data_IF_586488737169
#
_entry.id   IF_586488737169
#
_cell.length_a   1.000
_cell.length_b   1.000
_cell.length_c   1.000
_cell.angle_alpha   90.00
_cell.angle_beta   90.00
_cell.angle_gamma   90.00
#
_symmetry.space_group_name_H-M   'P 1'
#
loop_
_entity.id
_entity.type
_entity.pdbx_description
1 polymer ?
#
# COMPACT_ATOMS: atom_id res chain seq x y z
N UNK A 1 8.46 0.57 21.73
CA UNK A 1 7.32 0.81 20.60
C UNK A 1 6.30 1.81 20.61
N UNK A 2 5.77 1.82 20.51
CA UNK A 2 4.51 2.92 20.15
C UNK A 2 3.96 2.82 18.71
N UNK A 3 2.44 3.37 18.72
CA UNK A 3 2.03 3.39 17.33
C UNK A 3 0.76 4.12 17.91
N UNK A 4 0.92 5.51 17.40
CA UNK A 4 0.32 6.79 17.88
C UNK A 4 0.80 6.97 19.33
N UNK A 5 -0.39 6.89 20.42
CA UNK A 5 -0.44 6.97 21.75
C UNK A 5 -0.54 5.68 22.92
N UNK A 6 -0.49 4.62 21.74
CA UNK A 6 -0.51 3.21 22.56
C UNK A 6 0.34 2.77 22.75
N UNK A 7 1.41 2.26 23.49
CA UNK A 7 2.61 1.17 23.68
C UNK A 7 2.39 0.15 23.30
N UNK A 8 2.90 -0.52 22.28
CA UNK A 8 2.86 -2.03 21.69
C UNK A 8 3.65 -2.99 22.49
N UNK A 9 5.36 -2.41 22.81
CA UNK A 9 5.79 -3.37 23.57
C UNK A 9 6.69 -2.05 24.14
N UNK A 10 7.06 -2.56 25.29
CA UNK A 10 8.24 -1.89 25.96
C UNK A 10 9.79 -2.63 26.25
N UNK A 11 9.22 -4.53 25.83
CA UNK A 11 11.10 -5.60 26.58
C UNK A 11 11.99 -4.44 25.17
N UNK A 12 13.04 -5.20 25.92
CA UNK A 12 14.60 -4.85 25.53
C UNK A 12 15.48 -6.05 25.97
N UNK A 13 16.41 -6.51 25.12
CA UNK A 13 17.12 -7.10 25.53
C UNK A 13 18.71 -6.56 25.61
N UNK A 14 19.35 -7.38 25.75
CA UNK A 14 21.23 -7.19 25.75
C UNK A 14 21.31 -6.88 24.52
N UNK A 15 22.50 -6.42 23.70
CA UNK A 15 22.87 -6.22 22.58
C UNK A 15 23.66 -7.59 22.29
N UNK A 16 24.03 -7.72 21.39
CA UNK A 16 24.81 -9.37 21.25
C UNK A 16 26.57 -8.89 20.62
N UNK A 17 26.16 -7.58 20.37
CA UNK A 17 27.28 -7.10 19.47
C UNK A 17 28.46 -6.18 20.58
N UNK A 18 27.41 -5.48 21.38
CA UNK A 18 27.57 -4.49 23.02
C UNK A 18 27.11 -4.88 23.80
N UNK A 19 26.96 -5.39 24.99
CA UNK A 19 26.57 -5.61 25.90
C UNK A 19 25.96 -4.75 26.91
N UNK A 20 27.08 -3.86 26.88
CA UNK A 20 26.34 -2.37 27.64
C UNK A 20 25.41 -1.67 26.96
N UNK A 21 25.02 -2.15 25.50
CA UNK A 21 23.89 -1.43 24.70
C UNK A 21 22.86 -2.29 25.13
N UNK A 22 21.75 -1.58 25.21
CA UNK A 22 20.31 -2.53 24.90
C UNK A 22 19.22 -2.32 23.39
N UNK A 23 18.73 -3.20 23.27
CA UNK A 23 18.22 -3.69 22.03
C UNK A 23 16.55 -3.91 21.78
N UNK A 24 15.79 -3.49 21.51
CA UNK A 24 14.41 -3.52 21.29
C UNK A 24 14.04 -3.85 20.31
N UNK A 25 13.42 -5.14 19.51
CA UNK A 25 12.72 -5.59 18.47
C UNK A 25 11.14 -5.70 18.61
N UNK A 26 10.57 -4.73 17.27
CA UNK A 26 9.16 -5.22 17.13
C UNK A 26 8.73 -6.22 15.60
N UNK A 27 7.83 -6.86 16.37
CA UNK A 27 7.90 -7.89 15.26
C UNK A 27 6.10 -7.66 14.82
N UNK A 28 5.61 -7.02 13.62
CA UNK A 28 4.26 -7.00 13.43
C UNK A 28 4.15 -7.98 12.11
N UNK A 29 3.09 -8.93 12.75
CA UNK A 29 2.95 -10.06 11.86
C UNK A 29 1.72 -10.49 11.35
N UNK A 30 1.05 -9.28 11.32
CA UNK A 30 -0.08 -9.55 10.40
C UNK A 30 -0.89 -7.59 9.91
N UNK A 31 0.13 -7.78 8.80
CA UNK A 31 -0.40 -6.10 8.26
C UNK A 31 -1.81 -6.16 7.39
N UNK A 32 -2.62 -5.21 7.58
CA UNK A 32 -3.46 -4.98 6.70
C UNK A 32 -3.55 -3.87 6.15
N UNK A 33 -5.10 -2.94 5.34
CA UNK A 33 -4.96 -1.94 4.55
C UNK A 33 -4.67 -1.33 5.53
N UNK A 34 -5.61 -1.00 6.71
CA UNK A 34 -5.41 0.09 7.58
C UNK A 34 -4.28 0.49 8.02
N UNK A 35 -3.12 -0.52 8.03
CA UNK A 35 -1.27 -0.02 8.71
C UNK A 35 -0.86 0.71 7.50
N UNK A 36 -1.40 1.44 6.52
CA UNK A 36 -1.13 2.07 5.28
C UNK A 36 -0.44 3.42 6.00
N UNK A 37 0.33 3.83 5.61
CA UNK A 37 1.10 5.35 6.45
C UNK A 37 1.32 5.37 8.05
N UNK A 38 1.05 3.85 8.51
CA UNK A 38 1.00 3.44 9.91
C UNK A 38 2.68 3.93 10.60
N UNK A 39 2.90 4.87 11.94
CA UNK A 39 4.14 4.94 12.03
C UNK A 39 4.32 4.28 13.47
N UNK A 40 5.24 3.86 13.45
CA UNK A 40 5.99 3.00 14.78
C UNK A 40 6.97 3.34 14.84
N UNK A 41 6.83 4.04 16.48
CA UNK A 41 7.82 4.93 17.07
C UNK A 41 8.68 3.81 18.23
N UNK A 42 10.04 3.69 18.15
CA UNK A 42 10.94 3.42 19.02
C UNK A 42 11.27 4.51 20.14
N UNK A 43 11.07 4.12 21.36
CA UNK A 43 11.77 5.55 22.54
C UNK A 43 12.40 4.87 23.82
N UNK A 44 14.14 5.47 23.93
CA UNK A 44 14.97 4.48 24.65
C UNK A 44 14.68 6.00 25.85
N UNK A 45 14.73 5.44 26.89
CA UNK A 45 14.88 6.30 27.95
C UNK A 45 15.42 5.54 28.94
N UNK A 46 16.73 6.35 29.75
CA UNK A 46 17.57 5.81 30.47
C UNK A 46 17.32 6.23 31.83
N UNK A 47 16.60 7.40 32.49
CA UNK A 47 16.31 7.97 34.02
C UNK A 47 15.36 8.98 33.39
N UNK A 48 14.76 9.97 34.96
CA UNK A 48 13.28 10.75 34.59
C UNK A 48 13.88 11.89 33.81
N UNK A 49 15.11 12.38 33.70
CA UNK A 49 15.15 13.85 34.05
C UNK A 49 15.79 14.25 32.51
N UNK A 50 16.26 13.43 31.53
CA UNK A 50 16.40 13.70 30.01
C UNK A 50 15.05 13.14 29.38
N UNK A 51 15.30 13.92 28.41
CA UNK A 51 13.78 13.86 27.59
C UNK A 51 14.12 12.49 27.10
N UNK A 52 13.42 11.54 26.53
CA UNK A 52 13.87 9.79 25.44
C UNK A 52 14.47 10.19 24.16
N UNK A 53 15.41 9.30 24.11
CA UNK A 53 15.83 9.42 21.68
C UNK A 53 14.58 8.62 21.58
N UNK A 54 13.85 9.03 20.64
CA UNK A 54 12.75 8.61 19.55
C UNK A 54 13.31 8.41 18.10
N UNK A 55 12.99 7.24 17.60
CA UNK A 55 13.32 7.32 16.27
C UNK A 55 11.81 6.37 15.35
N UNK A 56 11.67 6.64 14.59
CA UNK A 56 10.53 6.03 13.65
C UNK A 56 10.31 5.55 12.94
N UNK A 57 9.41 4.67 12.07
CA UNK A 57 9.65 4.24 10.58
C UNK A 57 8.07 4.02 10.61
N UNK A 58 7.87 4.53 8.93
CA UNK A 58 6.54 4.50 8.52
C UNK A 58 6.24 3.56 7.58
N UNK A 59 5.34 3.03 7.80
CA UNK A 59 5.02 1.28 6.29
C UNK A 59 4.63 2.03 5.63
N UNK A 60 5.26 1.98 4.55
CA UNK A 60 4.55 1.92 2.39
C UNK A 60 4.29 0.63 2.45
N UNK A 61 3.00 0.07 2.12
CA UNK A 61 2.19 -0.95 1.76
C UNK A 61 1.93 -0.92 -0.24
N UNK A 62 2.03 -2.07 -0.87
CA UNK A 62 1.97 -2.65 -2.20
C UNK A 62 0.56 -3.17 -1.83
N UNK A 63 -0.34 -3.25 -2.60
CA UNK A 63 -1.98 -4.12 -2.87
C UNK A 63 -2.04 -4.46 -3.89
N UNK A 64 -2.60 -5.23 -4.39
CA UNK A 64 -2.91 -5.84 -5.84
C UNK A 64 -4.59 -4.89 -6.09
N UNK A 65 -4.91 -4.77 -7.08
CA UNK A 65 -6.61 -4.10 -7.18
C UNK A 65 -7.04 -5.42 -5.78
N UNK A 66 -8.27 -4.50 -5.65
CA UNK A 66 -9.32 -5.14 -4.66
C UNK A 66 -10.57 -5.51 -6.07
N UNK A 67 -10.59 -4.91 -6.85
CA UNK A 67 -11.46 -5.15 -7.74
C UNK A 67 -10.98 -4.52 -9.75
N UNK A 68 -10.88 -5.31 -10.31
CA UNK A 68 -10.91 -5.06 -11.83
C UNK A 68 -12.42 -5.36 -12.74
N UNK A 69 -13.13 -4.68 -13.32
CA UNK A 69 -13.91 -4.70 -14.21
C UNK A 69 -14.75 -3.87 -15.27
N UNK A 70 -14.81 -4.75 -16.50
CA UNK A 70 -15.23 -3.69 -17.69
C UNK A 70 -16.99 -2.59 -17.15
N UNK A 71 -16.88 -1.57 -17.41
CA UNK A 71 -17.89 -0.90 -17.10
C UNK A 71 -18.85 -0.80 -18.29
N UNK A 72 -18.47 -1.63 -19.43
CA UNK A 72 -19.35 -0.70 -20.64
C UNK A 72 -20.28 -2.12 -20.67
N UNK A 73 -21.40 -1.51 -21.13
CA UNK A 73 -22.54 -2.78 -20.66
C UNK A 73 -22.15 -3.64 -22.28
N UNK A 74 -23.18 -4.93 -21.97
CA UNK A 74 -23.19 -6.05 -22.92
C UNK A 74 -23.80 -5.17 -24.26
N UNK A 75 -24.14 -4.85 -25.07
CA UNK A 75 -24.75 -4.46 -25.70
C UNK A 75 -24.32 -5.09 -27.37
N UNK A 76 -24.97 -5.36 -28.49
CA UNK A 76 -25.18 -5.54 -29.54
C UNK A 76 -23.90 -4.47 -30.64
N UNK A 77 -23.14 -4.83 -30.86
CA UNK A 77 -21.81 -3.98 -31.51
C UNK A 77 -22.04 -3.98 -33.27
N UNK A 78 -22.59 -3.32 -33.76
CA UNK A 78 -22.57 -2.67 -35.08
C UNK A 78 -21.22 -3.04 -35.93
N UNK A 79 -21.08 -3.57 -37.24
CA UNK A 79 -19.84 -3.73 -37.88
C UNK A 79 -19.52 -2.32 -38.37
N UNK A 80 -18.16 -1.70 -38.30
CA UNK A 80 -17.54 -0.40 -38.49
C UNK A 80 -17.82 0.82 -37.91
N UNK A 81 -18.45 0.11 -36.55
CA UNK A 81 -18.67 1.26 -35.54
C UNK A 81 -17.60 0.99 -34.69
N UNK A 82 -16.80 2.57 -34.05
CA UNK A 82 -16.12 2.41 -33.26
C UNK A 82 -16.94 2.42 -31.66
N UNK A 83 -16.47 1.19 -31.04
CA UNK A 83 -16.99 1.65 -29.22
C UNK A 83 -15.95 1.58 -28.52
N UNK A 84 -15.71 2.37 -27.55
CA UNK A 84 -15.01 2.60 -26.48
C UNK A 84 -15.37 1.90 -25.11
N UNK A 85 -14.79 0.30 -24.53
CA UNK A 85 -14.51 -0.08 -23.51
C UNK A 85 -13.94 0.33 -22.83
N UNK A 86 -14.94 0.91 -21.50
CA UNK A 86 -14.13 1.46 -20.24
C UNK A 86 -13.60 -0.11 -19.24
N UNK A 87 -12.36 -0.18 -18.18
CA UNK A 87 -12.42 -0.91 -17.27
C UNK A 87 -11.64 0.27 -16.19
N UNK A 88 -12.24 -0.27 -15.21
CA UNK A 88 -12.03 0.01 -14.27
C UNK A 88 -11.29 -0.75 -13.03
N UNK A 89 -10.04 -0.26 -12.19
CA UNK A 89 -9.23 -1.07 -11.49
C UNK A 89 -9.52 -0.35 -10.27
N UNK A 90 -9.65 -0.45 -8.87
CA UNK A 90 -9.76 -0.18 -7.93
C UNK A 90 -9.00 -1.00 -6.32
N UNK A 91 -8.50 -0.05 -5.97
CA UNK A 91 -8.01 -0.65 -4.41
C UNK A 91 -6.37 -0.77 -4.57
N UNK A 92 -5.55 -0.66 -5.79
CA UNK A 92 -4.35 -0.82 -6.23
C UNK A 92 -3.80 -0.23 -5.25
N UNK A 93 -2.41 -0.20 -5.20
CA UNK A 93 -1.02 0.90 -4.54
C UNK A 93 -0.33 -0.04 -5.06
N UNK A 94 0.65 0.42 -5.78
CA UNK A 94 0.65 1.71 -6.37
C UNK A 94 -0.40 1.45 -7.25
N UNK A 95 -0.44 2.72 -7.83
CA UNK A 95 -2.27 2.60 -9.57
C UNK A 95 -1.74 1.15 -10.37
N UNK A 96 -2.80 0.71 -10.08
CA UNK A 96 -3.09 -0.43 -11.25
C UNK A 96 -2.29 0.07 -13.05
N UNK A 97 -2.01 -1.04 -13.28
CA UNK A 97 -1.67 -0.92 -14.56
C UNK A 97 -2.63 -1.72 -15.39
N UNK A 98 -3.42 -1.06 -16.88
CA UNK A 98 -4.25 -1.59 -17.03
C UNK A 98 -4.23 -2.43 -18.71
N UNK A 99 -3.92 -3.80 -18.86
CA UNK A 99 -3.80 -4.16 -20.78
C UNK A 99 -4.67 -4.73 -20.83
N UNK A 100 -5.03 -4.25 -22.38
CA UNK A 100 -6.13 -4.65 -23.45
C UNK A 100 -5.48 -5.87 -24.31
N UNK A 101 -6.37 -7.22 -24.29
CA UNK A 101 -6.21 -8.34 -25.13
C UNK A 101 -8.00 -8.70 -25.85
N UNK A 102 -7.33 -8.79 -27.10
CA UNK A 102 -8.16 -9.58 -27.47
C UNK A 102 -8.50 -10.31 -28.94
N UNK A 103 -8.75 -11.84 -28.73
CA UNK A 103 -8.31 -12.76 -29.09
C UNK A 103 -6.90 -13.13 -29.37
N UNK A 104 -6.28 -13.07 -28.27
CA UNK A 104 -4.57 -13.02 -27.53
C UNK A 104 -3.57 -12.11 -28.45
N UNK A 105 -4.11 -10.96 -29.13
CA UNK A 105 -3.86 -9.82 -29.61
C UNK A 105 -3.97 -8.81 -28.12
N UNK A 106 -2.54 -8.30 -28.22
CA UNK A 106 -2.40 -6.86 -27.17
C UNK A 106 -2.39 -6.00 -28.09
N UNK A 107 -3.64 -5.39 -27.79
CA UNK A 107 -4.17 -3.79 -28.06
C UNK A 107 -3.29 -2.80 -27.44
N UNK A 108 -2.89 -2.16 -28.09
CA UNK A 108 -1.70 -1.06 -27.75
C UNK A 108 -2.30 0.79 -27.72
N UNK A 109 -3.24 0.77 -28.58
CA UNK A 109 -4.47 1.87 -28.53
C UNK A 109 -5.66 2.09 -26.90
N UNK A 110 -5.02 2.39 -26.00
CA UNK A 110 -5.87 2.82 -24.94
C UNK A 110 -5.05 3.75 -24.25
N UNK A 111 -6.15 4.89 -23.39
CA UNK A 111 -5.66 5.32 -22.42
C UNK A 111 -5.93 5.02 -21.10
N UNK A 112 -5.19 5.60 -20.12
CA UNK A 112 -5.18 5.11 -18.83
C UNK A 112 -5.34 7.05 -17.89
N UNK A 113 -6.17 6.54 -17.28
CA UNK A 113 -6.39 7.75 -16.08
C UNK A 113 -6.51 7.32 -14.41
N UNK A 114 -5.48 8.36 -14.13
CA UNK A 114 -5.62 7.36 -12.53
C UNK A 114 -6.17 8.70 -11.53
N UNK A 115 -6.91 8.42 -10.77
CA UNK A 115 -7.64 9.56 -9.85
C UNK A 115 -6.68 10.28 -8.87
N UNK A 116 -7.08 10.89 -8.40
CA UNK A 116 -6.15 12.06 -7.96
C UNK A 116 -5.45 11.57 -6.10
N UNK A 117 -6.86 10.58 -5.65
CA UNK A 117 -5.76 9.47 -4.31
C UNK A 117 -5.20 8.31 -5.17
N UNK A 118 -5.06 8.40 -6.22
CA UNK A 118 -4.24 7.05 -6.53
C UNK A 118 -4.96 5.68 -6.63
N UNK A 119 -6.17 5.73 -6.09
CA UNK A 119 -6.87 5.08 -5.60
C UNK A 119 -7.86 3.84 -6.75
N UNK A 120 -7.89 4.76 -7.82
CA UNK A 120 -8.81 4.27 -9.22
C UNK A 120 -7.83 4.42 -10.77
N UNK A 121 -7.59 3.23 -11.03
CA UNK A 121 -7.11 3.76 -12.62
C UNK A 121 -8.30 3.07 -13.21
N UNK A 122 -8.63 3.96 -14.65
CA UNK A 122 -9.37 3.99 -15.73
C UNK A 122 -8.69 3.80 -16.91
N UNK A 123 -9.48 2.63 -17.56
CA UNK A 123 -8.84 2.45 -19.17
C UNK A 123 -9.81 2.42 -19.88
N UNK A 124 -9.67 3.03 -21.36
CA UNK A 124 -10.62 3.01 -22.09
C UNK A 124 -9.79 2.84 -23.47
#
# INVERSE_FOLDING_TARGET
WYRGNTLLDSRDTNNSRDPLAKESRLAVRRLDRSDLHATYLCSASNNNVSTPVTASVRVEMHFKPMSASILTSYVPLSAERKVEIVCQAIGSRPPAIISWWKDNKHLEDYKETISPDGNITIST
#
